data_IF_260326150267
#
_entry.id   IF_260326150267
#
_cell.length_a   1.000
_cell.length_b   1.000
_cell.length_c   1.000
_cell.angle_alpha   90.00
_cell.angle_beta   90.00
_cell.angle_gamma   90.00
#
_symmetry.space_group_name_H-M   'P 1'
#
loop_
_entity.id
_entity.type
_entity.pdbx_description
1 polymer ?
#
# COMPACT_ATOMS: atom_id res chain seq x y z
N UNK A 1 -5.75 -9.77 -19.98
CA UNK A 1 -4.91 -9.50 -19.19
C UNK A 1 -5.25 -9.93 -17.58
N UNK A 2 -6.47 -8.69 -16.94
CA UNK A 2 -7.49 -9.15 -15.99
C UNK A 2 -8.40 -10.63 -16.01
N UNK A 3 -8.98 -10.23 -17.25
CA UNK A 3 -9.41 -11.45 -17.76
C UNK A 3 -9.41 -12.90 -18.26
N UNK A 4 -7.83 -12.61 -18.24
CA UNK A 4 -6.99 -13.64 -18.94
C UNK A 4 -6.91 -15.23 -18.09
N UNK A 5 -7.00 -15.22 -17.00
CA UNK A 5 -6.77 -16.00 -15.83
C UNK A 5 -8.05 -15.67 -15.00
N UNK A 6 -8.33 -17.56 -14.40
CA UNK A 6 -8.89 -16.98 -13.13
C UNK A 6 -8.94 -16.53 -12.00
N UNK A 7 -9.67 -16.59 -11.16
CA UNK A 7 -9.93 -15.59 -10.01
C UNK A 7 -8.56 -15.82 -8.67
N UNK A 8 -8.34 -17.18 -8.52
CA UNK A 8 -6.98 -17.98 -7.58
C UNK A 8 -5.76 -17.42 -8.11
N UNK A 9 -5.62 -16.77 -9.71
CA UNK A 9 -4.53 -17.12 -10.17
C UNK A 9 -3.98 -15.45 -10.12
N UNK A 10 -2.77 -15.48 -9.11
CA UNK A 10 -1.57 -14.29 -9.17
C UNK A 10 -0.97 -13.83 -10.35
N UNK A 11 -1.12 -12.32 -10.30
CA UNK A 11 -0.35 -11.69 -11.11
C UNK A 11 1.22 -10.96 -10.81
N UNK A 12 1.68 -10.53 -11.93
CA UNK A 12 3.08 -10.39 -11.67
C UNK A 12 3.07 -9.33 -11.14
N UNK A 13 4.16 -9.46 -9.76
CA UNK A 13 4.18 -7.94 -9.12
C UNK A 13 5.32 -7.53 -9.59
N UNK A 14 5.16 -6.66 -10.01
CA UNK A 14 5.87 -5.35 -10.94
C UNK A 14 7.10 -4.67 -9.95
N UNK A 15 8.80 -4.77 -10.11
CA UNK A 15 9.83 -4.18 -9.71
C UNK A 15 10.55 -3.14 -9.76
N UNK A 16 11.08 -2.28 -8.78
CA UNK A 16 12.13 -1.20 -9.30
C UNK A 16 12.98 -1.56 -10.01
N UNK A 17 13.63 -2.99 -9.66
CA UNK A 17 14.65 -3.26 -10.49
C UNK A 17 14.50 -2.95 -11.92
N UNK A 18 13.42 -3.39 -12.50
CA UNK A 18 13.36 -3.17 -14.09
C UNK A 18 12.67 -1.70 -14.32
N UNK A 19 13.11 -0.80 -15.39
CA UNK A 19 12.93 0.56 -15.30
C UNK A 19 11.64 0.95 -15.67
N UNK A 20 10.94 -0.06 -16.46
CA UNK A 20 9.72 0.05 -17.23
C UNK A 20 8.39 0.05 -15.56
N UNK A 21 8.89 -0.79 -15.33
CA UNK A 21 8.06 -1.31 -13.77
C UNK A 21 8.70 0.18 -12.92
N UNK A 22 9.40 0.45 -12.80
CA UNK A 22 9.74 1.75 -11.84
C UNK A 22 9.07 3.02 -11.97
N UNK A 23 8.99 3.49 -13.36
CA UNK A 23 7.95 4.25 -13.89
C UNK A 23 6.86 4.45 -13.69
N UNK A 24 6.24 3.10 -13.56
CA UNK A 24 4.78 3.13 -13.52
C UNK A 24 4.62 2.93 -12.19
N UNK A 25 5.46 2.36 -11.43
CA UNK A 25 5.49 2.49 -9.56
C UNK A 25 5.19 3.96 -8.73
N UNK A 26 6.02 5.01 -10.30
CA UNK A 26 5.80 6.45 -9.68
C UNK A 26 4.87 6.85 -9.88
N UNK A 27 3.67 6.62 -11.01
CA UNK A 27 2.54 6.58 -11.57
C UNK A 27 1.44 6.96 -10.49
N UNK A 28 1.32 8.98 -10.32
CA UNK A 28 -0.17 8.81 -9.53
C UNK A 28 -1.15 7.28 -10.04
N UNK A 29 -2.15 6.59 -8.99
CA UNK A 29 -2.73 5.92 -9.76
C UNK A 29 -4.11 6.80 -9.90
N UNK A 30 -5.66 6.91 -10.54
CA UNK A 30 -6.78 7.06 -10.51
C UNK A 30 -7.98 6.40 -9.97
N UNK A 31 -8.66 7.32 -9.41
CA UNK A 31 -10.49 6.60 -8.38
C UNK A 31 -10.69 5.48 -9.22
N UNK A 32 -11.43 4.10 -8.93
CA UNK A 32 -12.16 3.79 -9.52
C UNK A 32 -13.30 3.86 -9.72
N UNK A 33 -14.56 3.29 -10.72
CA UNK A 33 -15.84 3.83 -10.41
C UNK A 33 -15.60 2.15 -9.85
N UNK A 34 -16.83 2.17 -8.37
CA UNK A 34 -17.36 1.27 -7.63
C UNK A 34 -18.54 0.37 -8.17
N UNK A 35 -18.56 -0.18 -8.86
CA UNK A 35 -19.91 -1.24 -9.38
C UNK A 35 -19.94 -2.94 -8.56
N UNK A 36 -20.41 -3.14 -8.10
CA UNK A 36 -20.94 -4.12 -7.61
C UNK A 36 -20.99 -5.48 -8.60
N UNK A 37 -21.71 -4.77 -9.84
CA UNK A 37 -21.97 -6.00 -10.81
C UNK A 37 -20.92 -5.91 -11.71
N UNK A 38 -20.04 -4.99 -11.67
CA UNK A 38 -18.65 -5.45 -12.67
C UNK A 38 -17.94 -6.34 -12.31
N UNK A 39 -18.16 -7.75 -13.38
CA UNK A 39 -17.20 -8.52 -13.63
C UNK A 39 -15.72 -8.16 -13.90
N UNK A 40 -15.03 -7.66 -13.84
CA UNK A 40 -13.53 -7.12 -14.49
C UNK A 40 -13.67 -6.63 -12.89
N UNK A 41 -13.74 -5.63 -12.26
CA UNK A 41 -13.89 -5.05 -11.14
C UNK A 41 -13.32 -6.34 -9.95
N UNK A 42 -14.63 -7.35 -9.96
CA UNK A 42 -14.71 -8.53 -9.18
C UNK A 42 -13.24 -9.46 -9.42
N UNK A 43 -12.77 -9.40 -10.09
CA UNK A 43 -11.96 -10.72 -10.82
C UNK A 43 -10.74 -9.87 -10.65
N UNK A 44 -10.49 -8.65 -10.61
CA UNK A 44 -9.35 -7.78 -10.45
C UNK A 44 -8.94 -8.00 -8.71
N UNK A 45 -10.33 -7.89 -8.36
CA UNK A 45 -10.11 -7.72 -6.66
C UNK A 45 -9.49 -8.97 -6.32
N UNK A 46 -10.04 -10.40 -6.83
CA UNK A 46 -9.64 -11.81 -6.11
C UNK A 46 -8.36 -11.86 -6.77
N UNK A 47 -7.64 -11.60 -8.20
CA UNK A 47 -6.50 -12.50 -8.39
C UNK A 47 -5.36 -11.23 -7.92
N UNK A 48 -5.36 -9.60 -7.39
CA UNK A 48 -4.84 -8.90 -6.32
C UNK A 48 -5.00 -10.05 -4.99
N UNK A 49 -6.10 -10.69 -4.20
CA UNK A 49 -5.69 -10.81 -3.37
C UNK A 49 -4.77 -12.03 -3.40
N UNK A 50 -5.06 -12.86 -4.38
CA UNK A 50 -4.21 -14.10 -4.12
C UNK A 50 -2.83 -13.96 -4.88
N UNK A 51 -2.47 -12.44 -5.32
CA UNK A 51 -1.22 -12.30 -5.46
C UNK A 51 -0.52 -12.11 -4.12
N UNK A 52 -1.33 -11.55 -3.10
CA UNK A 52 -0.78 -11.12 -1.72
C UNK A 52 -0.76 -12.11 -0.99
N UNK A 53 -1.65 -13.17 -1.14
CA UNK A 53 -1.31 -14.64 -0.44
C UNK A 53 -0.96 -15.46 -0.84
N UNK A 54 -0.21 -14.98 -1.98
CA UNK A 54 1.01 -16.51 -2.42
C UNK A 54 1.73 -16.66 -1.50
N UNK A 55 2.09 -17.76 -1.60
CA UNK A 55 2.97 -18.76 -0.41
C UNK A 55 4.28 -17.53 -0.51
N UNK A 56 4.97 -17.17 -1.84
CA UNK A 56 5.95 -16.86 -2.40
C UNK A 56 5.99 -14.88 -1.44
N UNK A 57 5.02 -14.48 -1.32
CA UNK A 57 4.48 -13.28 -1.20
C UNK A 57 4.98 -12.75 0.08
N UNK A 58 4.45 -12.99 1.45
CA UNK A 58 4.89 -12.75 2.55
C UNK A 58 4.69 -11.25 2.86
N UNK A 59 3.62 -10.83 1.97
CA UNK A 59 2.97 -9.31 2.03
C UNK A 59 1.91 -9.26 3.24
N UNK A 60 2.15 -8.08 3.82
CA UNK A 60 0.96 -8.00 4.84
C UNK A 60 -0.59 -7.11 4.58
N UNK A 61 0.02 -6.12 2.94
CA UNK A 61 -0.44 -5.42 2.05
C UNK A 61 -0.22 -5.88 0.76
N UNK A 62 -1.13 -5.09 -0.45
CA UNK A 62 -0.48 -4.92 -2.07
C UNK A 62 -1.60 -4.11 -1.85
N UNK A 63 -1.21 -3.24 -3.12
CA UNK A 63 -1.82 -2.30 -4.09
C UNK A 63 -1.68 -2.34 -5.94
N UNK A 64 -2.65 -2.13 -6.27
CA UNK A 64 -3.27 -2.12 -7.74
C UNK A 64 -2.19 -1.67 -8.53
N UNK A 65 -1.19 -0.76 -8.15
CA UNK A 65 -0.12 -0.17 -8.83
C UNK A 65 0.79 -1.09 -8.54
N UNK A 66 0.95 -2.05 -7.89
CA UNK A 66 2.03 -3.44 -7.96
C UNK A 66 1.63 -4.22 -8.65
N UNK A 67 0.96 -4.42 -9.67
CA UNK A 67 0.48 -5.25 -10.05
C UNK A 67 0.24 -4.74 -11.86
N UNK A 68 0.85 -3.19 -11.93
CA UNK A 68 0.97 -2.71 -12.94
C UNK A 68 -0.66 -2.04 -13.55
N UNK A 69 -1.12 -1.71 -12.60
CA UNK A 69 -3.04 -1.13 -12.95
C UNK A 69 -2.93 -0.16 -12.03
N UNK A 70 -3.38 1.34 -12.32
CA UNK A 70 -3.22 2.48 -12.13
C UNK A 70 -4.08 2.70 -11.45
N UNK A 71 -4.82 2.08 -10.47
CA UNK A 71 -6.46 2.42 -9.91
C UNK A 71 -6.05 2.62 -8.77
N UNK A 72 -7.34 3.41 -7.60
CA UNK A 72 -6.66 3.10 -6.19
C UNK A 72 -7.85 1.96 -5.31
N UNK A 73 -6.96 0.97 -5.52
CA UNK A 73 -7.17 0.06 -5.04
C UNK A 73 -6.51 -0.72 -3.99
N UNK A 74 -6.48 -0.91 -2.72
CA UNK A 74 -5.73 -1.54 -2.01
C UNK A 74 -6.12 -2.86 -1.32
N UNK A 75 -5.47 -4.48 -0.77
CA UNK A 75 -6.02 -5.00 0.01
C UNK A 75 -4.76 -5.07 1.31
N UNK A 76 -5.40 -5.20 2.84
CA UNK A 76 -4.50 -5.02 3.63
C UNK A 76 -5.28 -6.12 4.82
N UNK A 77 -3.82 -7.12 5.13
CA UNK A 77 -4.43 -7.74 6.43
C UNK A 77 -4.91 -6.96 7.58
N UNK A 78 -6.06 -6.79 8.63
CA UNK A 78 -6.01 -6.37 9.46
C UNK A 78 -5.43 -6.89 10.91
N UNK A 79 -4.91 -6.68 11.21
CA UNK A 79 -3.74 -7.08 12.61
C UNK A 79 -4.38 -6.72 13.73
N UNK A 80 -5.58 -5.57 13.37
CA UNK A 80 -6.02 -4.99 14.53
C UNK A 80 -7.29 -5.50 14.87
N UNK A 81 -7.69 -6.39 14.09
CA UNK A 81 -9.41 -7.50 14.21
C UNK A 81 -8.95 -8.51 14.67
N UNK A 82 -9.85 -9.10 15.41
CA UNK A 82 -9.83 -10.63 15.08
C UNK A 82 -9.80 -11.27 14.45
N UNK A 83 -9.24 -12.92 14.41
CA UNK A 83 -9.24 -13.61 13.16
C UNK A 83 -7.72 -12.57 11.72
N UNK A 84 -7.82 -11.90 12.08
CA UNK A 84 -6.29 -11.04 11.02
C UNK A 84 -7.40 -10.91 9.61
N UNK A 85 -8.55 -10.77 9.57
CA UNK A 85 -9.23 -10.58 7.87
C UNK A 85 -8.58 -10.08 7.22
N UNK A 86 -8.60 -10.02 5.85
CA UNK A 86 -7.74 -9.42 4.76
C UNK A 86 -9.58 -8.77 4.28
N UNK A 87 -8.75 -7.20 4.35
CA UNK A 87 -10.33 -6.23 3.21
C UNK A 87 -9.50 -5.28 2.35
N UNK A 88 -10.30 -5.33 1.34
CA UNK A 88 -10.19 -4.23 0.39
C UNK A 88 -10.94 -3.21 0.24
N UNK A 89 -9.71 -1.91 0.05
CA UNK A 89 -10.47 -0.79 0.08
C UNK A 89 -10.50 -0.14 -1.33
N UNK A 90 -11.18 0.32 -1.68
CA UNK A 90 -11.57 0.98 -3.34
C UNK A 90 -11.76 2.38 -2.86
N UNK A 91 -10.86 3.52 -3.88
CA UNK A 91 -10.44 4.52 -3.67
C UNK A 91 -9.70 5.36 -2.03
N UNK A 92 -9.48 4.04 -1.54
CA UNK A 92 -8.63 4.64 0.05
C UNK A 92 -7.91 6.12 0.09
N UNK A 93 -8.37 6.83 0.92
CA UNK A 93 -7.60 8.15 1.76
C UNK A 93 -7.43 8.14 2.56
N UNK A 94 -6.18 8.75 3.46
CA UNK A 94 -6.03 9.12 4.48
C UNK A 94 -6.42 10.94 5.02
N UNK A 95 -7.10 10.83 5.74
CA UNK A 95 -7.70 11.71 6.39
C UNK A 95 -6.73 13.00 7.33
N UNK A 96 -6.68 11.98 8.09
CA UNK A 96 -5.36 12.40 9.14
C UNK A 96 -4.50 11.28 9.38
N UNK A 97 -3.72 12.43 9.91
CA UNK A 97 -2.39 11.42 10.66
C UNK A 97 -2.20 11.73 11.66
N UNK A 98 -1.49 11.36 12.95
CA UNK A 98 -1.10 11.16 14.35
C UNK A 98 -0.20 12.45 14.01
N UNK A 99 -0.14 12.82 15.33
CA UNK A 99 1.29 13.14 15.76
C UNK A 99 2.22 12.29 16.00
N UNK A 100 1.54 11.59 16.98
CA UNK A 100 2.07 10.30 17.43
C UNK A 100 3.33 9.76 16.18
N UNK A 101 4.14 9.10 16.40
CA UNK A 101 4.96 8.26 15.27
C UNK A 101 5.57 7.01 15.75
N UNK A 102 5.85 6.05 15.01
CA UNK A 102 6.13 4.74 15.52
C UNK A 102 7.05 4.63 14.65
N UNK A 103 7.95 3.31 14.67
CA UNK A 103 9.26 3.26 13.86
C UNK A 103 8.94 1.63 13.85
N UNK A 104 8.63 1.16 12.50
CA UNK A 104 8.81 -0.18 12.10
C UNK A 104 9.94 -0.40 10.75
N UNK A 105 10.33 -1.67 10.88
CA UNK A 105 10.83 -2.34 9.85
C UNK A 105 9.77 -2.61 8.46
N UNK A 106 9.89 -1.72 7.37
CA UNK A 106 8.85 -2.32 6.17
C UNK A 106 10.00 -3.09 5.12
N UNK A 107 9.28 -3.70 4.39
CA UNK A 107 9.34 -4.10 3.51
C UNK A 107 8.14 -4.02 2.09
N UNK A 108 8.78 -4.28 1.01
CA UNK A 108 8.25 -4.49 -0.33
C UNK A 108 8.18 -5.21 -1.49
N UNK A 109 7.06 -5.88 -2.10
CA UNK A 109 6.86 -6.85 -3.23
C UNK A 109 7.49 -6.19 -4.06
N UNK A 110 7.35 -4.67 -4.03
CA UNK A 110 8.02 -3.87 -5.50
C UNK A 110 9.74 -4.06 -5.44
N UNK A 111 10.04 -3.99 -3.95
CA UNK A 111 11.30 -3.83 -3.69
C UNK A 111 12.28 -4.93 -3.15
N UNK A 112 12.98 -5.90 -3.72
CA UNK A 112 13.14 -7.44 -3.73
C UNK A 112 14.51 -7.11 -2.62
N UNK A 113 14.67 -7.38 -1.69
CA UNK A 113 15.91 -8.12 -0.66
C UNK A 113 16.30 -6.33 0.18
N UNK A 114 15.35 -5.87 -0.16
CA UNK A 114 15.52 -4.37 0.96
C UNK A 114 14.00 -4.22 1.98
N UNK A 115 15.05 -4.38 3.18
CA UNK A 115 14.17 -3.54 4.34
C UNK A 115 14.78 -3.16 5.04
N UNK A 116 14.32 -1.85 5.98
CA UNK A 116 14.68 -0.68 6.58
C UNK A 116 13.54 -0.29 8.06
N UNK A 117 13.96 0.35 8.72
CA UNK A 117 13.27 1.25 9.81
C UNK A 117 12.74 2.48 9.30
N UNK A 118 10.96 2.40 9.22
CA UNK A 118 10.73 3.86 8.68
C UNK A 118 10.06 4.46 9.37
N UNK A 119 9.91 5.78 9.62
CA UNK A 119 8.82 6.38 10.68
C UNK A 119 7.48 6.88 10.43
N UNK A 120 6.55 6.02 10.68
CA UNK A 120 5.09 6.32 10.34
C UNK A 120 4.42 7.56 11.88
N UNK A 121 2.99 7.74 11.07
CA UNK A 121 1.91 7.87 11.97
C UNK A 121 1.48 6.46 12.73
N UNK A 122 1.44 7.02 13.95
CA UNK A 122 0.84 5.73 15.01
C UNK A 122 -0.53 5.48 14.41
N UNK A 123 -1.06 6.38 14.13
CA UNK A 123 -2.90 6.24 13.81
C UNK A 123 -3.19 7.22 12.51
N UNK A 124 -3.89 6.92 11.90
CA UNK A 124 -4.93 7.17 10.35
C UNK A 124 -5.99 7.37 10.35
N UNK A 125 -6.72 8.15 10.25
CA UNK A 125 -7.88 8.36 10.08
C UNK A 125 -8.41 7.60 8.41
N UNK A 126 -9.02 6.75 7.96
CA UNK A 126 -9.34 5.94 6.54
C UNK A 126 -10.70 6.45 5.88
N UNK A 127 -10.66 7.05 5.13
CA UNK A 127 -12.02 7.04 4.25
C UNK A 127 -11.65 6.54 2.94
N UNK A 128 -13.04 5.67 2.23
CA UNK A 128 -13.11 4.41 1.76
C UNK A 128 -14.26 4.21 1.40
N UNK A 129 -14.17 3.37 -0.09
CA UNK A 129 -15.34 2.85 -0.38
C UNK A 129 -14.83 1.63 -0.31
N UNK A 130 -16.32 0.30 -0.54
CA UNK A 130 -16.42 -1.13 -0.40
C UNK A 130 -16.56 -1.58 -1.71
N UNK A 131 -16.51 -2.86 -1.67
CA UNK A 131 -16.91 -3.52 -3.29
C UNK A 131 -18.08 -3.62 -3.36
N UNK A 132 -18.84 -3.29 -2.15
CA UNK A 132 -20.41 -3.37 -2.19
C UNK A 132 -21.16 -2.14 -2.53
N UNK A 133 -20.21 -1.21 -2.91
CA UNK A 133 -20.93 0.03 -2.92
C UNK A 133 -20.89 1.59 -1.99
N UNK A 134 -20.85 0.51 -0.30
CA UNK A 134 -20.69 1.36 0.69
C UNK A 134 -19.70 1.69 1.41
N UNK A 135 -19.70 3.13 1.87
CA UNK A 135 -18.78 3.84 2.12
C UNK A 135 -18.15 4.00 3.69
N UNK A 136 -17.04 4.03 3.78
CA UNK A 136 -16.31 3.88 4.94
C UNK A 136 -15.48 5.14 5.83
N UNK A 137 -15.53 5.52 6.95
CA UNK A 137 -14.47 6.23 7.72
C UNK A 137 -14.09 5.66 9.10
N UNK A 138 -12.74 5.00 9.40
CA UNK A 138 -12.52 4.43 10.66
C UNK A 138 -11.31 5.27 11.10
N UNK A 139 -10.75 5.24 12.49
CA UNK A 139 -9.22 5.17 12.91
C UNK A 139 -8.96 3.57 12.50
N UNK A 140 -7.65 3.58 12.36
CA UNK A 140 -6.55 2.83 12.47
C UNK A 140 -5.45 3.19 12.99
N UNK A 141 -5.24 2.27 14.09
CA UNK A 141 -3.86 2.62 14.94
C UNK A 141 -2.94 1.44 14.69
N UNK A 142 -1.52 1.53 15.40
CA UNK A 142 -0.24 1.18 15.25
C UNK A 142 -0.26 -0.04 14.13
N UNK A 143 0.27 -0.99 14.22
CA UNK A 143 1.48 -1.74 12.76
C UNK A 143 -0.06 -1.81 11.79
N UNK A 144 -1.00 -2.23 12.21
CA UNK A 144 -1.52 -1.94 10.64
C UNK A 144 -2.10 -0.03 10.12
N UNK A 145 -1.81 0.61 10.81
CA UNK A 145 -1.49 1.91 9.93
C UNK A 145 -0.56 2.26 9.37
N UNK A 146 0.39 1.39 10.16
CA UNK A 146 1.77 1.50 8.66
C UNK A 146 1.61 0.74 7.52
N UNK A 147 0.95 -0.55 7.81
CA UNK A 147 0.62 -1.26 6.23
C UNK A 147 -0.42 -0.23 5.79
N UNK A 148 -1.61 0.46 6.00
CA UNK A 148 -2.44 1.73 5.05
C UNK A 148 -1.57 2.28 4.65
N UNK A 149 -0.64 3.14 5.40
CA UNK A 149 0.03 4.15 5.17
C UNK A 149 1.50 3.85 3.84
N UNK A 150 1.29 2.56 3.65
CA UNK A 150 2.66 1.98 2.86
C UNK A 150 1.54 1.96 1.45
N UNK A 151 0.61 1.28 1.75
CA UNK A 151 -0.19 0.56 0.44
C UNK A 151 -0.73 2.17 -0.36
N UNK A 152 -1.70 3.12 0.79
CA UNK A 152 -1.76 4.04 0.02
C UNK A 152 -0.40 5.14 -0.44
N UNK A 153 0.96 5.16 0.03
CA UNK A 153 1.97 5.35 -0.31
C UNK A 153 1.93 5.02 -1.73
N UNK A 154 1.92 3.53 -2.27
CA UNK A 154 1.73 3.10 -3.89
C UNK A 154 0.81 4.01 -4.48
N UNK A 155 -0.26 4.29 -4.47
CA UNK A 155 -1.47 4.77 -5.01
C UNK A 155 -1.04 6.19 -5.60
N UNK A 156 0.14 6.92 -4.56
CA UNK A 156 0.34 8.11 -5.18
C UNK A 156 2.06 8.00 -5.74
N UNK A 157 2.17 7.19 -6.05
CA UNK A 157 3.82 6.39 -6.44
C UNK A 157 5.09 6.70 -5.72
N UNK A 158 4.32 6.82 -4.69
CA UNK A 158 5.79 6.86 -3.20
C UNK A 158 6.00 5.36 -2.56
N UNK A 159 7.29 5.22 -2.51
CA UNK A 159 8.11 4.48 -1.60
C UNK A 159 8.53 4.32 -0.44
N UNK A 160 8.61 3.68 0.34
CA UNK A 160 8.94 3.28 2.26
C UNK A 160 10.49 4.00 1.59
N UNK A 161 11.01 3.90 0.62
CA UNK A 161 12.70 4.00 0.39
C UNK A 161 12.90 6.21 0.33
N UNK A 162 11.54 6.72 -0.33
CA UNK A 162 11.68 8.19 0.16
C UNK A 162 11.38 8.50 0.78
N UNK A 163 10.60 8.23 1.82
CA UNK A 163 10.46 8.59 3.57
C UNK A 163 12.15 8.30 4.06
N UNK A 164 12.96 7.13 3.96
CA UNK A 164 14.27 7.33 4.33
C UNK A 164 14.82 7.85 4.00
N UNK A 165 15.10 8.32 2.74
CA UNK A 165 15.48 9.51 2.35
C UNK A 165 15.58 10.77 2.84
N UNK A 166 14.03 11.07 3.06
CA UNK A 166 13.98 12.15 3.97
C UNK A 166 14.05 12.35 5.25
N UNK A 167 14.16 11.42 5.75
CA UNK A 167 14.74 11.34 7.40
C UNK A 167 16.20 11.48 7.42
N UNK A 168 17.05 11.27 6.43
CA UNK A 168 18.64 11.08 6.25
C UNK A 168 18.92 12.44 6.22
N UNK A 169 17.88 13.03 4.87
CA UNK A 169 18.27 14.82 4.64
C UNK A 169 17.88 15.18 5.93
N UNK A 170 17.22 14.69 6.79
CA UNK A 170 16.18 16.19 7.88
C UNK A 170 17.59 15.92 8.86
N UNK A 171 17.86 14.60 9.24
CA UNK A 171 19.32 14.10 10.23
C UNK A 171 20.60 14.67 10.02
N UNK A 172 21.04 14.85 8.63
CA UNK A 172 21.93 15.64 8.24
C UNK A 172 21.54 17.02 8.08
N UNK A 173 21.03 17.66 8.10
CA UNK A 173 20.64 19.12 8.79
C UNK A 173 20.61 19.69 9.92
N UNK A 174 20.40 18.86 11.05
CA UNK A 174 20.11 18.99 12.23
C UNK A 174 21.54 18.60 12.64
N UNK A 175 22.49 18.47 12.50
CA UNK A 175 24.34 17.98 12.79
C UNK A 175 24.27 19.60 12.90
N UNK A 176 25.15 19.81 14.87
CA UNK A 176 25.52 21.36 14.99
C UNK A 176 26.73 21.76 13.90
N UNK A 177 27.16 22.14 13.45
CA UNK A 177 28.31 22.73 13.26
C UNK A 177 28.96 22.88 14.37
N UNK A 178 30.17 22.25 14.49
CA UNK A 178 31.20 22.53 15.50
C UNK A 178 31.10 23.90 15.96
N UNK A 179 31.30 24.80 16.51
CA UNK A 179 32.15 25.62 17.13
C UNK A 179 33.54 25.23 17.16
N UNK A 180 34.39 25.57 16.76
CA UNK A 180 35.79 25.49 17.02
C UNK A 180 36.30 26.46 17.97
#
# INVERSE_FOLDING_TARGET
MIMDAGPDVPMRVWKITDHSDSLLLRTRSEDVRVDPADPVLQRFLSRLHATVTDSASLGLGIAAPQVGILKNIIWVQRLDKEDLPWEVFLNPVIRQYSKRKQRNVEGCLSIPNQRDTCSRAYAVLMEYDRPDGSHGIEMVEDFTSVIFQHEVDHLNGILFLDHLAEEQRQNAAHVPVGRE
#
